data_IF_800295602795
#
_entry.id   IF_800295602795
#
_cell.length_a   1.000
_cell.length_b   1.000
_cell.length_c   1.000
_cell.angle_alpha   90.00
_cell.angle_beta   90.00
_cell.angle_gamma   90.00
#
_symmetry.space_group_name_H-M   'P 1'
#
loop_
_entity.id
_entity.type
_entity.pdbx_description
1 polymer ?
#
# COMPACT_ATOMS: atom_id res chain seq x y z
N UNK A 1 14.60 -3.33 14.49
CA UNK A 1 14.28 -3.20 13.86
C UNK A 1 14.84 -4.68 12.77
N UNK A 2 16.07 -4.79 13.18
CA UNK A 2 16.78 -6.39 12.55
C UNK A 2 16.04 -7.48 12.97
N UNK A 3 15.63 -7.44 15.00
CA UNK A 3 14.82 -8.75 15.25
C UNK A 3 13.44 -9.10 14.83
N UNK A 4 12.77 -8.17 14.21
CA UNK A 4 11.53 -8.63 13.65
C UNK A 4 11.62 -9.59 12.29
N UNK A 5 12.31 -9.40 11.53
CA UNK A 5 12.27 -10.09 10.57
C UNK A 5 13.08 -11.78 10.37
N UNK A 6 13.54 -12.07 11.07
CA UNK A 6 14.40 -13.18 11.84
C UNK A 6 13.93 -14.32 11.13
N UNK A 7 14.70 -15.15 9.92
CA UNK A 7 14.45 -16.19 9.40
C UNK A 7 12.75 -16.65 9.03
N UNK A 8 12.76 -16.17 7.16
CA UNK A 8 11.71 -16.74 6.56
C UNK A 8 12.04 -17.11 5.32
N UNK A 9 12.36 -18.68 5.26
CA UNK A 9 12.55 -19.18 4.15
C UNK A 9 11.50 -19.11 2.84
N UNK A 10 10.78 -18.36 2.62
CA UNK A 10 10.01 -18.62 1.77
C UNK A 10 9.08 -17.18 1.00
N UNK A 11 9.86 -15.95 1.76
CA UNK A 11 9.78 -14.72 1.24
C UNK A 11 10.96 -13.99 1.10
N UNK A 12 12.22 -13.53 0.00
CA UNK A 12 13.05 -13.06 0.15
C UNK A 12 12.97 -11.75 0.57
N UNK A 13 13.26 -11.21 2.00
CA UNK A 13 13.26 -9.97 3.09
C UNK A 13 14.49 -9.22 2.18
N UNK A 14 14.78 -8.89 1.27
CA UNK A 14 15.54 -8.40 1.12
C UNK A 14 14.58 -6.67 0.57
N UNK A 15 15.32 -5.60 1.26
CA UNK A 15 14.64 -4.49 1.21
C UNK A 15 15.35 -3.94 -0.18
N UNK A 16 14.47 -3.85 -1.06
CA UNK A 16 14.91 -3.30 -2.61
C UNK A 16 14.93 -2.15 -2.64
N UNK A 17 13.57 -1.28 -2.10
CA UNK A 17 13.80 -0.16 -2.72
C UNK A 17 13.44 1.27 -1.21
N UNK A 18 13.51 2.11 -1.45
CA UNK A 18 13.37 3.07 0.01
C UNK A 18 12.49 4.21 -0.95
N UNK A 19 10.92 3.92 -0.37
CA UNK A 19 10.48 5.19 -0.98
C UNK A 19 9.80 6.62 -0.22
N UNK A 20 10.38 7.42 -0.69
CA UNK A 20 9.67 9.19 0.27
C UNK A 20 8.49 9.86 -0.20
N UNK A 21 7.00 9.51 0.87
CA UNK A 21 6.30 10.58 0.47
C UNK A 21 6.22 11.46 1.05
N UNK A 22 5.83 12.72 0.90
CA UNK A 22 5.52 14.29 1.14
C UNK A 22 5.37 14.30 2.31
N UNK A 23 4.17 13.40 2.65
CA UNK A 23 3.25 13.64 3.99
C UNK A 23 3.40 12.36 4.88
N UNK A 24 4.08 11.10 4.44
CA UNK A 24 4.63 9.86 5.47
C UNK A 24 6.23 9.61 5.73
N UNK A 25 7.07 10.38 4.98
CA UNK A 25 8.12 9.98 4.90
C UNK A 25 8.88 8.77 4.36
N UNK A 26 10.04 8.24 5.19
CA UNK A 26 10.80 7.57 4.07
C UNK A 26 10.25 6.09 4.49
N UNK A 27 10.29 5.48 4.08
CA UNK A 27 9.62 3.87 4.18
C UNK A 27 10.38 2.86 3.09
N UNK A 28 10.66 1.51 3.66
CA UNK A 28 11.13 0.61 3.15
C UNK A 28 10.01 -0.38 2.10
N UNK A 29 9.82 -0.80 0.84
CA UNK A 29 9.54 -1.64 0.45
C UNK A 29 10.35 -3.26 0.03
N UNK A 30 9.78 -4.38 -0.09
CA UNK A 30 10.35 -5.11 0.09
C UNK A 30 10.42 -5.76 -1.62
N UNK A 31 11.04 -6.63 -1.88
CA UNK A 31 11.87 -7.35 -3.23
C UNK A 31 10.69 -7.43 -4.15
N UNK A 32 9.67 -8.53 -3.86
CA UNK A 32 8.47 -9.19 -4.04
C UNK A 32 7.37 -7.74 -4.08
N UNK A 33 7.15 -6.70 -3.45
CA UNK A 33 6.08 -5.50 -3.23
C UNK A 33 6.72 -4.77 -4.59
N UNK A 34 8.00 -4.67 -4.39
CA UNK A 34 8.43 -3.76 -5.69
C UNK A 34 8.87 -4.78 -7.24
N UNK A 35 8.72 -5.79 -7.31
CA UNK A 35 7.91 -6.59 -9.01
C UNK A 35 6.64 -6.28 -9.03
N UNK A 36 5.95 -5.78 -8.32
CA UNK A 36 4.20 -5.96 -8.45
C UNK A 36 4.61 -4.40 -8.90
N UNK A 37 4.65 -3.41 -7.94
CA UNK A 37 4.71 -1.79 -7.50
C UNK A 37 5.29 -1.56 -9.40
N UNK A 38 6.32 -1.72 -9.57
CA UNK A 38 6.68 -1.66 -11.13
C UNK A 38 6.24 -2.46 -12.62
N UNK A 39 5.31 -2.68 -12.11
CA UNK A 39 4.27 -3.46 -13.04
C UNK A 39 3.46 -2.24 -13.86
N UNK A 40 3.37 -2.05 -14.79
CA UNK A 40 2.25 -1.02 -15.60
C UNK A 40 0.92 -1.06 -15.46
N UNK A 41 0.44 -1.98 -14.55
CA UNK A 41 -1.02 -2.53 -13.61
C UNK A 41 -0.78 -1.28 -12.73
N UNK A 42 0.28 -1.85 -11.85
CA UNK A 42 0.13 -0.51 -10.54
C UNK A 42 0.74 1.07 -10.92
N UNK A 43 1.94 0.99 -12.17
CA UNK A 43 2.43 2.58 -12.37
C UNK A 43 1.51 3.37 -12.69
N UNK A 44 0.25 2.89 -13.91
CA UNK A 44 -0.75 3.60 -14.63
C UNK A 44 -1.40 4.54 -13.35
N UNK A 45 -1.36 4.16 -12.08
CA UNK A 45 -2.19 4.85 -11.06
C UNK A 45 -1.69 6.07 -10.57
N UNK A 46 -0.17 6.43 -11.12
CA UNK A 46 0.43 7.60 -11.64
C UNK A 46 -0.50 8.90 -11.98
N UNK A 47 -1.42 8.29 -12.78
CA UNK A 47 -1.82 8.94 -13.96
C UNK A 47 -3.30 9.07 -13.76
N UNK A 48 -3.59 8.61 -12.65
CA UNK A 48 -5.46 8.33 -12.06
C UNK A 48 -5.32 9.13 -10.59
N UNK A 49 -6.08 10.16 -10.66
CA UNK A 49 -6.46 10.96 -9.59
C UNK A 49 -7.25 10.67 -8.67
N UNK A 50 -6.94 10.72 -7.19
CA UNK A 50 -7.39 9.67 -6.84
C UNK A 50 -8.88 10.26 -5.92
N UNK A 51 -9.53 11.82 -6.43
CA UNK A 51 -10.39 12.47 -6.24
C UNK A 51 -10.90 12.81 -7.56
N UNK A 52 -10.55 12.19 -9.00
CA UNK A 52 -11.22 12.84 -9.90
C UNK A 52 -10.95 13.95 -9.98
N UNK A 53 -12.58 15.23 -10.71
CA UNK A 53 -11.86 16.61 -10.81
C UNK A 53 -12.47 16.96 -9.93
N UNK A 54 -12.38 16.74 -8.39
CA UNK A 54 -12.33 17.73 -7.19
C UNK A 54 -11.01 18.47 -7.36
N UNK A 55 -9.91 18.22 -8.04
CA UNK A 55 -9.14 19.39 -7.60
C UNK A 55 -9.33 20.55 -8.35
N UNK A 56 -10.57 21.10 -9.62
CA UNK A 56 -10.81 21.91 -10.11
C UNK A 56 -11.70 23.19 -9.10
N UNK A 57 -12.13 22.40 -7.47
CA UNK A 57 -12.73 23.22 -6.73
C UNK A 57 -11.70 23.17 -5.89
N UNK A 58 -10.99 22.38 -5.26
CA UNK A 58 -9.42 22.37 -4.30
C UNK A 58 -8.82 21.47 -5.02
N UNK A 59 -7.43 23.12 -5.31
CA UNK A 59 -6.43 23.01 -5.90
C UNK A 59 -5.03 22.17 -5.63
N UNK A 60 -5.53 21.36 -4.23
CA UNK A 60 -4.55 20.76 -3.55
C UNK A 60 -4.59 19.54 -3.45
N UNK A 61 -5.90 18.97 -3.56
CA UNK A 61 -6.67 18.08 -4.03
C UNK A 61 -5.80 17.07 -5.62
N UNK A 62 -4.66 16.78 -5.36
CA UNK A 62 -4.13 16.19 -6.67
C UNK A 62 -3.15 14.63 -6.40
N UNK A 63 -3.34 14.26 -5.26
CA UNK A 63 -2.32 13.19 -4.84
C UNK A 63 -2.94 12.23 -6.19
N UNK A 64 -2.68 11.26 -6.20
CA UNK A 64 -2.53 9.91 -7.47
C UNK A 64 -2.94 9.21 -6.68
N UNK A 65 -3.42 7.93 -7.55
CA UNK A 65 -4.10 6.18 -6.60
C UNK A 65 -2.97 5.79 -6.03
N UNK A 66 -1.75 5.87 -7.22
CA UNK A 66 -0.64 5.60 -6.60
C UNK A 66 0.39 5.78 -5.27
N UNK A 67 0.31 7.23 -5.14
CA UNK A 67 0.64 7.60 -3.62
C UNK A 67 -0.59 7.27 -2.60
N UNK A 68 -1.72 7.38 -2.67
CA UNK A 68 -2.86 6.48 -1.90
C UNK A 68 -2.33 5.32 -1.34
N UNK A 69 -1.90 4.37 -2.93
CA UNK A 69 -1.82 3.10 -2.09
C UNK A 69 -0.87 2.52 -1.74
N UNK A 70 0.42 3.31 -2.02
CA UNK A 70 1.83 3.21 -1.15
C UNK A 70 1.68 4.13 0.58
N UNK A 71 0.75 4.68 0.41
CA UNK A 71 0.34 5.40 1.58
C UNK A 71 -0.98 4.72 2.96
N UNK A 72 -1.48 3.87 2.07
CA UNK A 72 -2.60 3.13 2.65
C UNK A 72 -1.70 1.96 3.15
N UNK A 73 -0.45 1.09 2.27
CA UNK A 73 0.24 -0.01 2.51
C UNK A 73 1.45 0.62 3.79
N UNK A 74 2.03 1.55 3.64
CA UNK A 74 2.57 2.08 4.75
C UNK A 74 2.17 2.43 6.33
N UNK A 75 0.89 3.23 6.22
CA UNK A 75 -0.39 3.09 7.14
C UNK A 75 -0.52 1.87 7.61
N UNK A 76 -0.81 0.86 6.93
CA UNK A 76 -1.28 -0.57 7.75
C UNK A 76 0.07 -1.02 8.12
N UNK A 77 1.17 -0.65 7.84
CA UNK A 77 2.12 -1.27 8.63
C UNK A 77 2.40 -0.73 9.94
N UNK A 78 2.58 0.61 9.98
CA UNK A 78 1.94 1.35 11.45
C UNK A 78 1.26 0.98 12.10
N UNK A 79 0.20 0.82 11.77
CA UNK A 79 -0.84 0.11 12.53
C UNK A 79 -0.67 -1.32 12.98
N UNK A 80 -0.19 -2.42 12.10
CA UNK A 80 0.15 -3.53 12.57
C UNK A 80 1.05 -3.67 13.83
N UNK A 81 2.50 -2.54 13.48
CA UNK A 81 3.56 -2.54 14.64
C UNK A 81 2.40 -1.88 16.20
N UNK A 82 1.74 -1.33 15.58
CA UNK A 82 1.55 -0.80 17.23
C UNK A 82 0.31 -2.03 17.92
N UNK A 83 -0.01 -2.29 17.21
CA UNK A 83 -1.08 -3.81 17.38
C UNK A 83 -0.15 -4.68 18.07
N UNK A 84 1.13 -5.38 17.21
CA UNK A 84 2.13 -6.14 18.24
C UNK A 84 2.49 -5.56 19.57
N UNK A 85 2.90 -4.04 19.03
CA UNK A 85 3.50 -4.00 20.35
C UNK A 85 2.57 -3.85 22.00
N UNK A 86 1.52 -3.72 21.36
CA UNK A 86 0.28 -3.38 22.93
C UNK A 86 -0.19 -4.85 23.01
N UNK A 87 0.43 -6.00 22.27
CA UNK A 87 -0.21 -7.41 22.23
C UNK A 87 -1.16 -7.89 21.90
N UNK A 88 -2.05 -7.21 21.07
CA UNK A 88 -3.69 -7.49 20.39
C UNK A 88 -3.07 -8.52 19.30
N UNK A 89 -2.01 -8.50 19.16
CA UNK A 89 -1.73 -9.84 17.69
C UNK A 89 -1.15 -11.23 18.81
N UNK A 90 -1.26 -10.89 19.95
CA UNK A 90 -0.78 -12.20 20.93
C UNK A 90 -1.56 -13.65 19.95
N UNK A 91 -2.47 -13.36 19.97
CA UNK A 91 -3.06 -14.44 19.87
C UNK A 91 -2.76 -14.88 18.09
N UNK A 92 -1.98 -14.36 17.17
CA UNK A 92 -1.56 -15.26 16.24
C UNK A 92 -0.58 -16.41 16.01
N UNK A 93 0.10 -16.32 17.61
CA UNK A 93 1.07 -17.07 17.94
C UNK A 93 2.35 -15.82 17.46
N UNK A 94 3.62 -16.68 18.01
CA UNK A 94 5.03 -16.50 17.29
C UNK A 94 5.60 -17.24 16.15
N UNK A 95 6.34 -16.21 15.25
CA UNK A 95 7.10 -16.96 14.08
C UNK A 95 6.46 -16.38 12.69
N UNK A 96 6.76 -17.70 11.96
CA UNK A 96 5.77 -17.18 10.35
C UNK A 96 4.63 -16.65 10.04
N UNK A 97 3.75 -17.60 10.72
CA UNK A 97 2.13 -17.20 10.57
C UNK A 97 2.08 -14.90 10.80
N UNK A 98 2.08 -14.85 11.29
CA UNK A 98 1.99 -13.25 11.47
C UNK A 98 2.77 -12.79 10.51
N UNK A 99 3.72 -12.65 10.04
CA UNK A 99 4.53 -12.57 9.42
C UNK A 99 4.06 -12.39 7.50
N UNK A 100 3.66 -13.41 7.70
CA UNK A 100 2.93 -14.08 6.64
C UNK A 100 1.90 -13.63 5.96
N UNK A 101 1.01 -13.30 7.22
CA UNK A 101 -0.25 -12.07 7.57
C UNK A 101 -0.22 -11.14 6.96
N UNK A 102 1.25 -10.17 7.55
CA UNK A 102 1.59 -8.62 7.75
C UNK A 102 2.02 -8.67 6.15
N UNK A 103 2.48 -9.57 5.06
CA UNK A 103 3.10 -9.79 4.01
C UNK A 103 1.84 -10.16 2.45
N UNK A 104 0.81 -10.43 3.02
CA UNK A 104 -0.45 -10.94 2.44
C UNK A 104 -1.38 -9.57 2.46
N UNK A 105 -1.36 -8.84 3.42
CA UNK A 105 -2.01 -7.93 4.01
C UNK A 105 -1.72 -6.42 3.48
N UNK A 106 0.43 -6.20 3.13
CA UNK A 106 0.67 -5.53 2.53
C UNK A 106 0.58 -5.72 1.27
N UNK A 107 0.21 -6.53 0.51
CA UNK A 107 0.08 -6.86 -0.92
C UNK A 107 -1.22 -6.31 -1.40
N UNK A 108 -2.35 -6.61 -0.63
CA UNK A 108 -3.45 -6.89 -0.76
C UNK A 108 -3.39 -5.33 -0.66
N UNK A 109 -3.11 -4.36 0.25
CA UNK A 109 -2.75 -2.61 0.26
C UNK A 109 -2.50 -2.43 -1.19
N UNK A 110 -1.36 -2.72 -2.01
CA UNK A 110 -0.79 -2.35 -3.01
C UNK A 110 -1.62 -2.73 -4.02
N UNK A 111 -2.51 -4.02 -4.28
CA UNK A 111 -3.74 -4.43 -5.45
C UNK A 111 -4.91 -3.73 -4.97
N UNK A 112 -5.35 -3.53 -4.24
CA UNK A 112 -6.84 -2.60 -3.77
C UNK A 112 -7.43 -2.07 -5.13
N UNK A 113 -6.74 -1.00 -5.39
CA UNK A 113 -6.81 0.31 -6.46
C UNK A 113 -6.69 -0.10 -8.23
N UNK A 114 -5.79 -1.37 -8.03
CA UNK A 114 -5.47 -1.34 -9.60
C UNK A 114 -6.73 -1.23 -10.12
N UNK A 115 -7.87 -2.08 -10.30
CA UNK A 115 -9.04 -1.96 -11.14
C UNK A 115 -9.42 -0.67 -11.44
N UNK A 116 -9.16 0.75 -10.81
CA UNK A 116 -9.92 1.54 -10.91
C UNK A 116 -9.64 2.27 -12.46
N UNK A 117 -10.58 3.12 -12.86
CA UNK A 117 -10.64 3.94 -14.14
C UNK A 117 -10.20 5.39 -13.73
N UNK A 118 -9.84 6.46 -14.98
CA UNK A 118 -9.28 7.49 -14.87
C UNK A 118 -10.06 8.52 -13.98
N UNK A 119 -11.67 8.55 -14.22
CA UNK A 119 -12.53 9.34 -13.31
C UNK A 119 -12.90 8.80 -12.23
N UNK A 120 -11.91 7.82 -11.26
CA UNK A 120 -12.89 7.42 -10.36
C UNK A 120 -13.94 6.64 -10.32
N UNK A 121 -14.72 7.37 -9.27
CA UNK A 121 -16.06 6.84 -9.31
C UNK A 121 -17.42 7.42 -10.15
N UNK A 122 -17.07 8.43 -10.47
CA UNK A 122 -17.87 9.80 -11.34
C UNK A 122 -18.50 8.91 -12.54
N UNK A 123 -18.09 7.75 -13.29
CA UNK A 123 -18.49 7.38 -14.01
C UNK A 123 -19.45 6.36 -14.13
N UNK A 124 -19.23 5.73 -12.63
CA UNK A 124 -20.28 4.46 -11.89
C UNK A 124 -22.03 5.22 -11.93
N UNK A 125 -22.07 6.95 -12.18
CA UNK A 125 -23.13 6.93 -11.97
C UNK A 125 -23.85 7.99 -13.25
N UNK A 126 -23.08 7.53 -14.03
CA UNK A 126 -23.51 7.41 -15.51
C UNK A 126 -24.10 6.17 -15.94
N UNK A 127 -25.80 5.76 -15.41
CA UNK A 127 -26.95 5.35 -15.78
C UNK A 127 -27.46 5.65 -16.49
N UNK A 128 -27.49 4.64 -17.92
CA UNK A 128 -28.13 5.25 -19.19
C UNK A 128 -29.26 6.02 -18.90
N UNK A 129 -29.63 7.04 -19.51
CA UNK A 129 -31.08 7.67 -19.51
C UNK A 129 -31.56 7.21 -21.32
#
# INVERSE_FOLDING_TARGET
MEEFYGELPLYDIRESKIINLANLGTHHFFEHEMAVIDTHVVQRLKYISQLGPVYNVFPTARHTRFEHTLGVTITLNKMWNSLSENGSLSFLGTGSKPRKILSDLRMSAILHDIGHCPFSHAHMFQKSF
#
